data_IF_617142389212
#
_entry.id   IF_617142389212
#
_cell.length_a   1.000
_cell.length_b   1.000
_cell.length_c   1.000
_cell.angle_alpha   90.00
_cell.angle_beta   90.00
_cell.angle_gamma   90.00
#
_symmetry.space_group_name_H-M   'P 1'
#
loop_
_entity.id
_entity.type
_entity.pdbx_description
1 polymer ?
#
# COMPACT_ATOMS: atom_id res chain seq x y z
N UNK A 1 9.59 -7.18 17.38
CA UNK A 1 8.94 -6.36 16.38
C UNK A 1 8.36 -6.48 14.91
N UNK A 2 9.52 -7.09 14.52
CA UNK A 2 9.15 -7.29 12.64
C UNK A 2 8.42 -8.30 12.09
N UNK A 3 8.56 -9.57 13.52
CA UNK A 3 6.99 -10.39 13.72
C UNK A 3 6.12 -9.53 13.98
N UNK A 4 6.03 -9.10 14.72
CA UNK A 4 4.56 -8.20 15.72
C UNK A 4 4.05 -6.81 13.97
N UNK A 5 5.02 -6.69 13.29
CA UNK A 5 4.29 -5.94 11.77
C UNK A 5 4.00 -6.56 10.93
N UNK A 6 4.58 -7.87 10.91
CA UNK A 6 3.77 -9.04 10.42
C UNK A 6 2.48 -9.28 11.30
N UNK A 7 1.70 -8.42 11.46
CA UNK A 7 0.45 -8.83 12.31
C UNK A 7 -0.40 -9.09 11.08
N UNK A 8 -0.68 -10.40 10.73
CA UNK A 8 -1.22 -10.99 9.81
C UNK A 8 -3.09 -10.80 10.48
N UNK A 9 -3.91 -9.48 9.93
CA UNK A 9 -5.15 -9.42 10.34
C UNK A 9 -6.03 -10.06 9.37
N UNK A 10 -7.13 -10.68 9.48
CA UNK A 10 -8.31 -11.16 8.42
C UNK A 10 -8.82 -10.22 8.01
N UNK A 11 -8.98 -10.04 6.33
CA UNK A 11 -9.96 -9.05 6.06
C UNK A 11 -10.99 -9.98 5.32
N UNK A 12 -11.96 -9.93 6.04
CA UNK A 12 -13.58 -10.83 5.08
C UNK A 12 -14.19 -9.98 4.50
N UNK A 13 -13.43 -10.32 3.07
CA UNK A 13 -14.59 -9.37 2.06
C UNK A 13 -15.19 -10.64 1.55
N UNK A 14 -16.37 -10.12 1.40
CA UNK A 14 -17.72 -11.40 1.32
C UNK A 14 -18.22 -12.21 0.17
N UNK A 15 -17.10 -12.77 -0.19
CA UNK A 15 -17.40 -13.80 -0.94
C UNK A 15 -17.00 -15.33 -0.20
N UNK A 16 -17.89 -16.27 -0.44
CA UNK A 16 -17.67 -17.19 0.42
C UNK A 16 -16.76 -18.08 -0.50
N UNK A 17 -15.66 -17.81 -0.08
CA UNK A 17 -14.05 -19.19 -0.69
C UNK A 17 -13.27 -18.90 0.95
N UNK A 18 -13.58 -20.49 1.28
CA UNK A 18 -13.23 -20.76 2.87
C UNK A 18 -11.57 -20.73 2.75
N UNK A 19 -11.37 -20.72 2.03
CA UNK A 19 -9.80 -20.26 1.32
C UNK A 19 -9.05 -18.77 1.99
N UNK A 20 -8.21 -18.93 3.19
CA UNK A 20 -7.86 -17.52 3.28
C UNK A 20 -6.62 -17.13 3.02
N UNK A 21 -6.45 -16.10 1.96
CA UNK A 21 -6.17 -15.84 1.22
C UNK A 21 -4.70 -14.36 2.01
N UNK A 22 -3.28 -15.09 2.77
CA UNK A 22 -2.64 -14.47 3.34
C UNK A 22 -2.25 -13.19 1.91
N UNK A 23 -2.30 -11.50 3.03
CA UNK A 23 -1.89 -10.31 2.16
C UNK A 23 -1.43 -9.46 2.91
N UNK A 24 0.19 -9.14 2.12
CA UNK A 24 0.83 -8.48 2.55
C UNK A 24 0.49 -7.12 3.26
N UNK A 25 0.23 -6.44 4.60
CA UNK A 25 0.15 -5.33 4.67
C UNK A 25 0.36 -3.91 4.41
N UNK A 26 -0.16 -3.20 3.09
CA UNK A 26 -0.12 -2.44 2.85
C UNK A 26 0.21 -0.75 3.61
N UNK A 27 0.69 -0.03 2.99
CA UNK A 27 1.28 1.63 3.92
C UNK A 27 0.18 2.05 4.37
N UNK A 28 -1.33 2.19 3.44
CA UNK A 28 -2.82 2.46 4.02
C UNK A 28 -3.03 1.80 5.34
N UNK A 29 -2.94 0.55 5.18
CA UNK A 29 -3.48 -0.07 6.36
C UNK A 29 -3.04 -0.35 7.59
N UNK A 30 -1.39 -0.42 7.32
CA UNK A 30 -0.75 0.20 8.68
C UNK A 30 -0.91 1.51 9.38
N UNK A 31 -1.08 2.01 8.82
CA UNK A 31 -1.56 3.62 8.97
C UNK A 31 -2.63 3.34 10.11
N UNK A 32 -4.42 2.85 9.13
CA UNK A 32 -4.98 2.43 9.63
C UNK A 32 -5.01 1.64 11.49
N UNK A 33 -4.28 0.85 11.22
CA UNK A 33 -3.79 -0.75 12.36
C UNK A 33 -3.75 0.38 13.35
N UNK A 34 -2.52 1.02 12.85
CA UNK A 34 -1.89 1.83 14.15
C UNK A 34 -2.61 2.76 14.98
N UNK A 35 -4.36 3.45 14.33
CA UNK A 35 -4.32 4.40 14.31
C UNK A 35 -5.93 3.93 15.76
N UNK A 36 -6.38 2.67 15.10
CA UNK A 36 -7.58 2.42 15.62
C UNK A 36 -7.70 1.12 16.52
N UNK A 37 -6.33 0.22 16.45
CA UNK A 37 -6.08 -0.82 17.37
C UNK A 37 -6.04 -0.44 18.89
N UNK A 38 -5.22 0.18 19.29
CA UNK A 38 -5.41 0.53 21.02
C UNK A 38 -7.03 0.55 21.48
N UNK A 39 -7.80 1.09 20.61
CA UNK A 39 -9.56 1.47 21.07
C UNK A 39 -10.23 0.05 20.53
N UNK A 40 -9.85 -0.45 19.81
CA UNK A 40 -10.31 -2.07 19.89
C UNK A 40 -9.97 -2.95 20.53
N UNK A 41 -8.72 -2.90 21.13
CA UNK A 41 -7.78 -3.63 22.27
C UNK A 41 -8.48 -3.29 23.65
N UNK A 42 -8.91 -2.08 23.96
CA UNK A 42 -9.23 -1.74 24.74
C UNK A 42 -10.83 -2.29 24.80
N UNK A 43 -11.94 -1.96 23.48
CA UNK A 43 -12.89 -2.49 23.92
C UNK A 43 -12.93 -4.17 23.82
N UNK A 44 -12.26 -4.84 23.21
CA UNK A 44 -12.26 -6.35 23.02
C UNK A 44 -11.48 -6.83 24.68
N UNK A 45 -12.19 -8.02 25.08
CA UNK A 45 -11.51 -8.94 25.99
C UNK A 45 -10.43 -10.57 25.08
N UNK A 46 -9.86 -9.58 24.44
CA UNK A 46 -8.89 -10.73 23.92
C UNK A 46 -7.47 -10.95 24.44
N UNK A 47 -7.09 -9.66 25.63
CA UNK A 47 -6.15 -9.39 25.96
C UNK A 47 -5.97 -10.46 27.41
N UNK A 48 -4.72 -10.55 28.34
CA UNK A 48 -5.01 -10.63 29.53
C UNK A 48 -4.93 -9.65 30.57
N UNK A 49 -5.73 -9.95 31.24
CA UNK A 49 -5.94 -9.01 31.94
C UNK A 49 -4.47 -8.34 32.95
N UNK A 50 -4.28 -8.82 33.27
CA UNK A 50 -2.84 -8.61 33.92
C UNK A 50 -2.16 -7.52 32.87
N UNK A 51 -1.87 -8.36 31.59
CA UNK A 51 -0.83 -6.97 30.53
C UNK A 51 -1.55 -6.63 29.61
N UNK A 52 -3.28 -6.11 29.90
CA UNK A 52 -3.93 -5.30 28.76
C UNK A 52 -3.12 -3.95 28.77
N UNK A 53 -3.16 -3.46 30.22
CA UNK A 53 -2.66 -1.72 30.18
C UNK A 53 -1.69 -1.38 29.66
N UNK A 54 -0.44 -2.79 29.71
CA UNK A 54 0.81 -2.37 28.88
C UNK A 54 0.78 -2.72 27.60
N UNK A 55 0.27 -3.45 27.19
CA UNK A 55 -0.18 -3.77 25.76
C UNK A 55 -0.77 -2.89 24.85
N UNK A 56 -1.70 -2.09 25.33
CA UNK A 56 -2.54 -1.17 24.66
C UNK A 56 -1.29 0.26 24.87
N UNK A 57 -0.72 0.40 25.99
CA UNK A 57 0.10 1.07 26.10
C UNK A 57 1.39 1.18 24.81
N UNK A 58 1.86 0.12 24.91
CA UNK A 58 2.52 0.01 23.91
C UNK A 58 2.51 0.53 22.31
N UNK A 59 1.05 0.06 21.73
CA UNK A 59 0.97 0.25 20.53
C UNK A 59 0.74 2.43 20.24
N UNK A 60 0.28 2.67 21.68
CA UNK A 60 -0.20 4.10 21.91
C UNK A 60 1.44 4.60 21.84
N UNK A 61 2.12 4.39 22.52
CA UNK A 61 3.71 4.78 22.58
C UNK A 61 4.12 4.78 21.58
N UNK A 62 3.66 3.45 20.46
CA UNK A 62 4.20 3.56 18.98
C UNK A 62 3.80 4.38 18.08
N UNK A 63 2.49 4.57 18.46
CA UNK A 63 1.46 5.59 17.39
C UNK A 63 1.97 6.93 17.27
N UNK A 64 2.31 7.09 19.08
CA UNK A 64 3.04 8.72 19.37
C UNK A 64 4.40 8.83 18.36
N UNK A 65 5.28 8.03 18.90
CA UNK A 65 6.46 8.12 18.32
C UNK A 65 6.32 8.50 16.49
N UNK A 66 5.57 7.17 15.68
CA UNK A 66 5.64 7.88 14.69
C UNK A 66 5.01 8.62 14.20
N UNK A 67 4.16 9.62 14.73
CA UNK A 67 3.67 10.58 14.30
C UNK A 67 4.96 11.35 14.50
N UNK A 68 5.77 12.19 15.59
CA UNK A 68 7.02 12.29 16.12
C UNK A 68 7.89 12.06 14.66
N UNK A 69 8.24 11.03 14.17
CA UNK A 69 9.16 10.51 13.20
C UNK A 69 8.75 11.45 11.89
N UNK A 70 7.53 10.94 11.39
CA UNK A 70 7.21 11.43 10.74
C UNK A 70 6.96 13.05 10.17
N UNK A 71 6.93 13.87 11.48
CA UNK A 71 6.89 15.21 11.30
C UNK A 71 7.66 15.62 10.47
N UNK A 72 6.88 16.74 9.74
CA UNK A 72 8.42 17.12 8.42
C UNK A 72 8.97 18.98 8.82
N UNK A 73 8.20 18.91 10.44
CA UNK A 73 8.81 20.43 11.21
C UNK A 73 9.49 19.86 12.46
N UNK A 74 10.47 19.15 11.84
CA UNK A 74 11.36 18.78 13.17
C UNK A 74 12.15 20.61 13.85
N UNK A 75 11.79 20.67 15.10
CA UNK A 75 12.58 21.48 15.93
C UNK A 75 13.71 20.65 16.35
N UNK A 76 14.21 21.88 16.80
CA UNK A 76 15.58 21.60 18.14
C UNK A 76 15.36 20.49 19.23
N UNK A 77 14.22 19.90 19.53
CA UNK A 77 13.77 19.48 20.87
C UNK A 77 13.27 17.94 20.39
N UNK A 78 13.09 17.75 19.18
CA UNK A 78 12.30 16.67 18.40
C UNK A 78 13.12 15.53 18.64
N UNK A 79 14.86 15.91 18.53
CA UNK A 79 15.50 14.83 18.54
C UNK A 79 15.65 13.77 19.48
N UNK A 80 15.62 14.63 20.75
CA UNK A 80 16.13 14.24 21.89
C UNK A 80 14.53 13.62 22.33
N UNK A 81 12.95 14.06 22.01
CA UNK A 81 11.82 13.58 22.51
C UNK A 81 12.07 12.03 21.47
N UNK A 82 12.24 11.98 21.00
CA UNK A 82 12.55 10.78 19.88
C UNK A 82 12.98 9.68 20.72
N UNK A 83 14.24 10.49 21.19
CA UNK A 83 15.39 9.40 21.60
C UNK A 83 14.86 8.69 22.86
N UNK A 84 13.95 10.17 23.99
CA UNK A 84 13.55 9.50 25.09
C UNK A 84 12.42 8.75 25.20
N UNK A 85 11.29 8.90 24.30
CA UNK A 85 9.91 8.28 23.56
C UNK A 85 10.59 6.71 23.27
N UNK A 86 11.16 6.92 22.30
CA UNK A 86 11.71 5.51 21.96
C UNK A 86 12.40 4.71 23.23
N UNK A 87 13.20 5.00 23.73
CA UNK A 87 14.27 4.40 24.63
C UNK A 87 12.90 3.58 26.04
N UNK A 88 12.27 4.81 26.17
CA UNK A 88 10.97 4.02 27.04
C UNK A 88 9.97 3.18 26.80
N UNK A 89 9.81 3.21 25.15
CA UNK A 89 8.56 2.33 24.38
C UNK A 89 9.78 1.00 24.41
N UNK A 90 11.13 0.91 24.41
CA UNK A 90 11.48 -0.61 24.01
C UNK A 90 12.00 -0.67 25.68
N UNK A 91 11.86 0.16 26.85
CA UNK A 91 12.00 -0.46 27.90
C UNK A 91 10.68 -1.42 28.30
N UNK A 92 9.48 -0.89 28.25
CA UNK A 92 8.00 -1.35 28.39
C UNK A 92 8.07 -2.45 27.38
N UNK A 93 8.37 -2.43 26.19
CA UNK A 93 8.37 -4.07 25.21
C UNK A 93 9.46 -4.93 26.00
N UNK A 94 10.49 -4.53 26.42
CA UNK A 94 11.16 -5.68 27.11
C UNK A 94 11.00 -6.16 28.56
N UNK A 95 10.22 -5.16 29.42
CA UNK A 95 9.74 -6.12 30.46
C UNK A 95 8.39 -6.65 30.50
N UNK A 96 8.16 -6.31 29.56
CA UNK A 96 6.64 -7.71 29.22
C UNK A 96 7.11 -9.02 29.03
N UNK A 97 8.41 -9.24 28.36
CA UNK A 97 8.87 -9.72 28.22
C UNK A 97 8.90 -11.44 28.93
N UNK A 98 9.13 -10.56 30.71
CA UNK A 98 8.91 -11.55 31.90
C UNK A 98 7.81 -11.64 32.12
N UNK A 99 6.79 -11.50 31.35
CA UNK A 99 5.19 -11.91 31.97
C UNK A 99 4.18 -12.68 30.46
N UNK A 100 4.81 -12.34 29.34
CA UNK A 100 4.10 -12.96 27.66
C UNK A 100 5.64 -13.63 26.90
N UNK A 101 5.40 -14.74 26.29
CA UNK A 101 6.22 -14.63 25.05
C UNK A 101 6.20 -14.07 24.12
N UNK A 102 7.27 -13.82 23.43
CA UNK A 102 7.45 -12.68 21.89
C UNK A 102 7.47 -11.25 22.28
N UNK A 103 7.65 -10.96 23.26
CA UNK A 103 8.19 -9.76 24.32
C UNK A 103 10.13 -9.72 24.43
N UNK A 104 10.75 -9.18 24.76
CA UNK A 104 11.55 -9.41 25.17
C UNK A 104 13.03 -8.64 24.68
N UNK A 105 14.19 -8.70 25.22
CA UNK A 105 15.38 -7.87 23.92
C UNK A 105 15.76 -9.00 22.99
N UNK A 106 15.81 -10.05 22.97
CA UNK A 106 15.92 -10.84 22.03
C UNK A 106 14.98 -10.71 20.72
N UNK A 107 13.67 -10.10 21.12
CA UNK A 107 12.77 -9.80 20.23
C UNK A 107 13.17 -8.40 19.52
N UNK A 108 13.99 -7.30 20.20
CA UNK A 108 14.30 -5.98 19.39
C UNK A 108 14.91 -6.03 18.55
N UNK A 109 14.18 -5.32 17.25
CA UNK A 109 14.71 -5.88 15.71
C UNK A 109 15.63 -4.41 15.65
N UNK A 110 16.46 -4.39 14.34
CA UNK A 110 17.31 -3.70 14.21
C UNK A 110 16.19 -2.28 13.80
N UNK A 111 15.29 -1.74 12.98
CA UNK A 111 14.23 -0.84 13.33
C UNK A 111 13.69 -0.22 14.88
N UNK A 112 13.93 -1.17 15.61
CA UNK A 112 13.62 -0.91 17.21
C UNK A 112 14.59 -0.36 17.37
N UNK A 113 15.82 -0.64 17.60
CA UNK A 113 17.20 -0.32 17.61
C UNK A 113 17.53 1.06 17.36
N UNK A 114 16.89 1.36 16.19
CA UNK A 114 17.20 2.27 14.87
C UNK A 114 16.43 3.51 15.31
N UNK A 115 15.12 3.47 15.93
CA UNK A 115 14.90 4.85 16.31
C UNK A 115 15.04 5.55 17.58
N UNK A 116 15.90 4.57 18.40
CA UNK A 116 16.17 5.79 19.51
C UNK A 116 17.84 6.04 19.48
N UNK A 117 18.80 5.96 18.37
CA UNK A 117 19.65 5.57 18.06
C UNK A 117 20.27 6.42 16.88
N UNK A 118 19.21 5.78 15.88
CA UNK A 118 20.43 6.54 14.57
C UNK A 118 19.09 7.69 14.06
N UNK A 119 17.76 7.64 14.17
CA UNK A 119 17.14 9.27 14.12
C UNK A 119 16.94 9.94 14.45
N UNK A 120 17.98 10.05 15.57
CA UNK A 120 17.76 11.25 16.49
C UNK A 120 18.84 11.91 15.70
N UNK A 121 20.35 11.42 15.29
CA UNK A 121 21.40 11.43 15.49
C UNK A 121 21.24 12.15 13.54
N UNK A 122 20.33 11.47 13.08
CA UNK A 122 20.24 11.55 11.57
C UNK A 122 19.35 12.93 11.24
N UNK A 123 18.79 13.37 11.88
CA UNK A 123 17.62 14.28 12.19
C UNK A 123 18.54 15.84 12.42
N UNK A 124 19.52 15.44 13.49
CA UNK A 124 20.67 16.32 13.84
C UNK A 124 21.49 16.72 12.65
N UNK A 125 21.78 15.97 11.46
CA UNK A 125 22.76 15.88 10.43
C UNK A 125 22.24 16.10 9.53
N UNK A 126 21.01 15.86 9.20
CA UNK A 126 20.48 16.19 7.84
C UNK A 126 18.92 16.84 8.05
N UNK A 127 18.07 17.01 8.80
CA UNK A 127 17.29 17.07 8.92
C UNK A 127 16.20 16.50 8.74
N UNK A 128 14.40 16.33 8.63
CA UNK A 128 13.64 15.32 9.13
C UNK A 128 13.45 13.94 7.86
N UNK A 129 13.77 13.45 8.28
CA UNK A 129 13.74 11.80 7.78
C UNK A 129 12.92 11.81 6.87
N UNK A 130 11.24 12.29 6.70
CA UNK A 130 10.37 12.26 5.69
C UNK A 130 10.81 12.37 4.49
N UNK A 131 11.80 13.55 4.52
CA UNK A 131 12.31 14.11 3.04
C UNK A 131 13.49 13.02 2.18
N UNK A 132 13.39 12.06 2.87
CA UNK A 132 14.58 10.69 2.59
C UNK A 132 13.34 9.42 2.52
N UNK A 133 11.96 9.79 2.78
CA UNK A 133 11.19 8.37 2.46
C UNK A 133 11.03 7.81 0.94
N UNK A 134 11.01 6.64 0.65
CA UNK A 134 11.00 5.39 -0.32
C UNK A 134 9.57 5.92 -1.09
N UNK A 135 8.88 6.78 -0.57
CA UNK A 135 7.33 6.39 -1.53
C UNK A 135 7.16 7.06 -2.48
N UNK A 136 7.84 8.18 -3.35
CA UNK A 136 8.36 8.51 -4.49
C UNK A 136 8.58 7.48 -5.68
N UNK A 137 9.70 6.48 -4.85
CA UNK A 137 10.45 5.88 -5.64
C UNK A 137 9.19 4.70 -5.69
N UNK A 138 8.66 3.86 -5.05
CA UNK A 138 7.69 3.08 -5.11
C UNK A 138 5.97 3.67 -6.08
N UNK A 139 5.89 4.47 -5.72
CA UNK A 139 5.02 5.33 -6.96
C UNK A 139 5.54 5.28 -7.93
N UNK A 140 6.56 5.56 -8.57
CA UNK A 140 7.43 5.88 -9.76
C UNK A 140 7.20 4.20 -10.34
N UNK A 141 7.31 3.07 -9.76
CA UNK A 141 7.60 1.90 -9.52
C UNK A 141 6.45 1.89 -10.20
N UNK A 142 5.03 1.55 -9.42
CA UNK A 142 3.72 1.35 -9.65
C UNK A 142 3.32 2.54 -10.84
N UNK A 143 3.56 3.14 -11.73
CA UNK A 143 3.13 3.96 -12.98
C UNK A 143 4.30 3.45 -13.91
N UNK A 144 5.62 3.11 -13.56
CA UNK A 144 6.05 2.27 -14.68
C UNK A 144 5.37 0.91 -15.11
N UNK A 145 4.89 0.05 -14.15
CA UNK A 145 4.32 -0.79 -14.50
C UNK A 145 3.20 -0.58 -15.22
N UNK A 146 2.50 0.08 -14.44
CA UNK A 146 0.95 0.37 -15.61
C UNK A 146 2.04 1.07 -16.87
N UNK A 147 2.22 1.62 -17.09
CA UNK A 147 2.89 2.44 -18.73
C UNK A 147 2.96 0.62 -19.17
N UNK A 148 3.95 -0.12 -19.04
CA UNK A 148 4.73 -1.57 -19.25
C UNK A 148 3.25 -2.16 -20.10
N UNK A 149 2.13 -2.32 -18.76
CA UNK A 149 0.86 -2.84 -19.05
C UNK A 149 0.16 -2.50 -20.18
N UNK A 150 -0.50 -1.11 -19.80
CA UNK A 150 -1.49 -0.37 -20.54
C UNK A 150 -1.09 0.48 -21.62
N UNK A 151 -0.02 0.75 -21.48
CA UNK A 151 0.69 1.95 -22.93
C UNK A 151 1.51 1.48 -23.58
N UNK A 152 2.49 0.60 -23.18
CA UNK A 152 3.49 0.31 -24.13
C UNK A 152 3.07 -0.87 -24.70
N UNK A 153 4.02 -0.87 -26.03
CA UNK A 153 3.84 -1.90 -27.07
C UNK A 153 4.72 -3.11 -27.43
N UNK A 154 5.95 -2.95 -25.76
CA UNK A 154 6.51 -3.73 -25.19
C UNK A 154 7.38 -3.82 -26.59
N UNK A 155 8.02 -3.42 -27.38
CA UNK A 155 9.23 -3.38 -28.48
C UNK A 155 10.26 -2.71 -27.80
N UNK A 156 10.37 -1.29 -26.80
CA UNK A 156 11.48 -1.09 -25.99
C UNK A 156 10.63 -0.37 -24.95
N UNK A 157 10.46 -1.33 -24.06
CA UNK A 157 9.43 -1.06 -22.71
C UNK A 157 10.01 0.41 -21.80
N UNK A 158 11.46 -0.12 -21.91
CA UNK A 158 12.51 0.96 -20.98
C UNK A 158 11.80 2.86 -21.96
N UNK A 159 12.13 2.63 -22.93
CA UNK A 159 12.00 3.80 -23.52
C UNK A 159 10.80 4.71 -23.26
N UNK A 160 9.42 3.68 -24.03
CA UNK A 160 8.25 3.56 -23.51
C UNK A 160 7.65 4.55 -22.36
N UNK A 161 8.17 3.56 -20.80
CA UNK A 161 8.30 4.53 -19.50
C UNK A 161 8.82 5.76 -19.74
N UNK A 162 10.31 5.89 -19.89
CA UNK A 162 10.83 7.36 -19.94
C UNK A 162 10.43 8.18 -20.73
N UNK A 163 9.83 8.33 -21.65
CA UNK A 163 9.11 9.10 -22.49
C UNK A 163 7.81 9.63 -22.05
N UNK A 164 6.81 8.24 -22.06
CA UNK A 164 5.40 8.43 -21.54
C UNK A 164 5.62 9.07 -19.87
N UNK A 165 6.35 9.09 -19.32
CA UNK A 165 6.57 10.04 -18.07
C UNK A 165 7.49 11.30 -17.97
N UNK A 166 8.24 11.47 -19.00
CA UNK A 166 8.72 12.72 -19.09
C UNK A 166 7.68 13.49 -19.71
N UNK A 167 6.70 12.91 -20.56
CA UNK A 167 5.41 13.80 -21.26
C UNK A 167 4.30 13.89 -20.41
N UNK A 168 4.01 13.00 -19.36
CA UNK A 168 3.49 13.41 -18.30
C UNK A 168 3.71 14.52 -17.61
N UNK A 169 4.90 15.01 -17.16
CA UNK A 169 5.19 15.56 -16.61
C UNK A 169 5.65 16.83 -17.33
N UNK A 170 5.55 17.02 -18.26
CA UNK A 170 5.48 18.21 -19.00
C UNK A 170 3.84 18.56 -19.21
N UNK A 171 2.97 17.55 -19.13
CA UNK A 171 1.38 18.03 -19.46
C UNK A 171 0.70 18.27 -18.10
N UNK A 172 1.35 18.22 -17.44
CA UNK A 172 1.09 18.45 -15.47
C UNK A 172 0.30 19.51 -15.18
N UNK A 173 0.70 20.59 -16.15
CA UNK A 173 0.08 21.62 -16.03
C UNK A 173 -0.90 21.89 -17.06
N UNK A 174 -1.25 21.07 -17.73
CA UNK A 174 -2.26 21.06 -19.51
C UNK A 174 -3.32 20.45 -18.81
N UNK A 175 -5.07 21.12 -18.73
CA UNK A 175 -5.97 20.43 -19.04
C UNK A 175 -6.11 19.97 -20.52
N UNK A 176 -6.25 18.67 -20.41
CA UNK A 176 -6.63 17.77 -21.73
C UNK A 176 -8.10 18.20 -22.42
N UNK A 177 -7.55 19.13 -23.37
CA UNK A 177 -9.07 19.16 -23.95
C UNK A 177 -9.82 18.18 -24.87
N UNK A 178 -11.35 17.88 -24.51
CA UNK A 178 -11.70 16.65 -25.68
C UNK A 178 -12.02 16.91 -26.85
N UNK A 179 -11.20 16.47 -27.53
CA UNK A 179 -11.15 17.02 -29.42
C UNK A 179 -12.16 16.18 -29.27
N UNK A 180 -13.09 18.32 -30.39
CA UNK A 180 -14.32 17.64 -31.14
C UNK A 180 -14.50 16.55 -32.24
N UNK A 181 -14.66 15.37 -31.53
CA UNK A 181 -14.96 14.02 -32.73
C UNK A 181 -16.16 14.89 -33.94
N UNK A 182 -15.58 15.08 -35.02
CA UNK A 182 -16.39 14.70 -35.89
C UNK A 182 -16.49 13.60 -36.61
N UNK A 183 -17.52 13.01 -36.66
CA UNK A 183 -18.38 11.98 -37.32
C UNK A 183 -17.99 12.05 -38.85
N UNK A 184 -17.21 11.66 -39.43
CA UNK A 184 -16.73 11.78 -40.94
C UNK A 184 -17.47 10.68 -42.18
N UNK A 185 -18.13 10.12 -41.35
CA UNK A 185 -18.86 8.88 -42.18
C UNK A 185 -20.16 8.25 -41.42
N UNK A 186 -21.11 9.45 -40.92
CA UNK A 186 -22.26 9.52 -40.70
C UNK A 186 -23.15 7.93 -40.41
N UNK A 187 -23.04 7.49 -42.27
CA UNK A 187 -23.68 6.45 -42.91
C UNK A 187 -22.99 5.39 -41.86
N UNK A 188 -22.02 5.07 -41.87
CA UNK A 188 -21.05 3.98 -41.70
C UNK A 188 -21.40 3.89 -39.76
N UNK A 189 -21.82 5.14 -39.21
CA UNK A 189 -21.55 5.06 -37.45
C UNK A 189 -23.31 5.09 -37.16
N UNK A 190 -24.15 5.21 -38.20
CA UNK A 190 -26.03 5.35 -37.92
C UNK A 190 -25.88 3.77 -38.25
N UNK A 191 -25.88 3.33 -39.42
CA UNK A 191 -26.32 2.19 -39.65
C UNK A 191 -25.46 0.64 -40.01
N UNK A 192 -24.26 0.99 -40.61
CA UNK A 192 -23.58 -0.14 -41.15
C UNK A 192 -22.80 -0.74 -39.83
N UNK A 193 -22.40 -0.15 -38.70
CA UNK A 193 -21.89 -0.67 -37.28
C UNK A 193 -22.79 -1.79 -37.02
N UNK A 194 -24.29 -1.60 -36.98
CA UNK A 194 -25.30 -2.17 -36.38
C UNK A 194 -25.22 -3.42 -37.09
N UNK A 195 -25.52 -3.39 -37.85
CA UNK A 195 -25.44 -4.40 -39.24
C UNK A 195 -23.80 -5.30 -39.14
N UNK A 196 -22.76 -4.75 -39.01
CA UNK A 196 -21.47 -5.53 -39.02
C UNK A 196 -21.47 -6.07 -37.47
N UNK A 197 -22.12 -5.43 -36.51
CA UNK A 197 -22.32 -6.28 -35.20
C UNK A 197 -22.93 -7.35 -35.07
N UNK A 198 -24.42 -7.52 -36.26
CA UNK A 198 -25.15 -8.23 -35.73
C UNK A 198 -24.37 -9.46 -36.84
N UNK A 199 -23.82 -9.44 -38.12
CA UNK A 199 -23.09 -9.97 -38.87
C UNK A 199 -21.95 -11.05 -37.87
N UNK A 200 -21.14 -10.16 -37.26
CA UNK A 200 -20.14 -11.13 -35.97
C UNK A 200 -21.10 -11.80 -35.07
N UNK A 201 -21.64 -11.14 -34.49
CA UNK A 201 -22.30 -12.14 -33.97
C UNK A 201 -22.98 -13.50 -34.73
N UNK A 202 -23.79 -13.10 -35.38
CA UNK A 202 -24.37 -14.61 -36.04
C UNK A 202 -22.90 -15.65 -36.45
N UNK A 203 -21.97 -15.02 -37.11
CA UNK A 203 -21.04 -15.70 -37.25
C UNK A 203 -20.50 -16.88 -36.09
N UNK A 204 -20.20 -16.27 -34.89
CA UNK A 204 -19.80 -16.01 -33.82
C UNK A 204 -20.46 -17.52 -33.53
N UNK A 205 -22.25 -17.35 -33.61
CA UNK A 205 -22.77 -18.11 -32.70
C UNK A 205 -23.10 -19.71 -33.81
N UNK A 206 -23.04 -19.12 -35.36
CA UNK A 206 -22.87 -20.27 -35.91
C UNK A 206 -21.39 -21.33 -36.29
N UNK A 207 -20.47 -20.26 -35.44
CA UNK A 207 -19.39 -21.13 -35.45
C UNK A 207 -19.25 -22.21 -34.02
N UNK A 208 -19.58 -21.52 -33.10
CA UNK A 208 -20.10 -22.35 -32.01
C UNK A 208 -21.29 -23.74 -32.23
N UNK A 209 -22.16 -23.15 -32.98
CA UNK A 209 -22.85 -24.28 -33.13
C UNK A 209 -22.27 -25.37 -34.24
N UNK A 210 -21.43 -25.27 -35.02
CA UNK A 210 -20.96 -26.05 -36.17
C UNK A 210 -19.83 -26.70 -35.43
N UNK A 211 -19.09 -26.29 -34.46
CA UNK A 211 -18.03 -27.11 -33.01
C UNK A 211 -18.69 -28.07 -32.35
N UNK A 212 -20.07 -27.59 -31.72
CA UNK A 212 -20.72 -28.70 -31.08
C UNK A 212 -21.11 -29.55 -31.80
N UNK A 213 -21.52 -29.73 -32.65
CA UNK A 213 -21.70 -30.96 -34.10
C UNK A 213 -20.87 -31.25 -34.51
N UNK A 214 -19.70 -31.40 -34.31
CA UNK A 214 -18.41 -32.19 -34.85
C UNK A 214 -17.64 -32.89 -33.18
N UNK A 215 -17.76 -32.63 -32.24
CA UNK A 215 -17.85 -33.45 -31.04
C UNK A 215 -18.50 -34.58 -30.50
N UNK A 216 -19.85 -34.71 -31.33
CA UNK A 216 -20.11 -36.09 -31.12
C UNK A 216 -20.71 -37.12 -31.97
N UNK A 217 -19.42 -36.85 -33.21
CA UNK A 217 -19.29 -38.13 -33.43
C UNK A 217 -17.80 -38.35 -33.63
#
# INVERSE_FOLDING_TARGET
MARLLECDIDVVDGKSSKQKDWTSLVGSDKKKLMKFLPEKLKSMNILFDETKSEVIKLWEDFHSLYLLICCANADETTPDSIHQKAKAWIELFSKLGAKRVGYGNARVTPYMHAVPYHIPQFILSHGPIIQFSGQGVEKNNDDAKRIYYQKSNKWDAAKDILLLESRQKSLEHHEREKRKYVKRNEEWWNSKILDSRKRRRNTESNYTATTSNTLDE
#
